data_IF_721351382668
#
_entry.id   IF_721351382668
#
_cell.length_a   1.000
_cell.length_b   1.000
_cell.length_c   1.000
_cell.angle_alpha   90.00
_cell.angle_beta   90.00
_cell.angle_gamma   90.00
#
_symmetry.space_group_name_H-M   'P 1'
#
loop_
_entity.id
_entity.type
_entity.pdbx_description
1 polymer ?
#
# COMPACT_ATOMS: atom_id res chain seq x y z
N UNK A 1 -8.94 3.77 -23.72
CA UNK A 1 -7.75 3.79 -23.20
C UNK A 1 -7.64 3.76 -21.66
N UNK A 2 -7.04 2.97 -20.85
CA UNK A 2 -7.05 3.01 -19.48
C UNK A 2 -6.10 3.64 -19.11
N UNK A 3 -5.29 4.53 -19.51
CA UNK A 3 -3.96 5.12 -18.96
C UNK A 3 -4.77 6.45 -18.09
N UNK A 4 -5.66 6.85 -18.31
CA UNK A 4 -6.31 8.44 -17.26
C UNK A 4 -7.31 7.27 -16.26
N UNK A 5 -7.44 5.92 -16.54
CA UNK A 5 -8.47 5.42 -15.04
C UNK A 5 -7.94 6.12 -14.20
N UNK A 6 -9.19 6.63 -13.22
CA UNK A 6 -9.24 6.36 -12.09
C UNK A 6 -9.94 5.54 -11.17
N UNK A 7 -9.31 4.51 -10.14
CA UNK A 7 -10.08 3.82 -8.83
C UNK A 7 -10.39 4.48 -7.72
N UNK A 8 -10.95 4.05 -6.88
CA UNK A 8 -11.52 4.11 -5.78
C UNK A 8 -10.91 3.30 -4.52
N UNK A 9 -10.59 4.06 -3.32
CA UNK A 9 -10.29 3.20 -2.40
C UNK A 9 -10.85 3.92 -0.84
N UNK A 10 -10.18 3.52 0.19
CA UNK A 10 -10.51 4.29 1.40
C UNK A 10 -10.47 2.92 2.57
N UNK A 11 -10.87 3.46 3.77
CA UNK A 11 -10.94 2.90 4.93
C UNK A 11 -12.29 1.88 5.22
N UNK A 12 -11.96 1.32 6.08
CA UNK A 12 -13.31 0.11 6.85
C UNK A 12 -14.78 1.23 7.07
N UNK A 13 -14.11 2.41 7.21
CA UNK A 13 -15.49 3.28 7.99
C UNK A 13 -16.27 4.07 6.69
N UNK A 14 -14.92 4.36 5.80
CA UNK A 14 -15.55 5.43 5.25
C UNK A 14 -15.08 6.90 5.29
N UNK A 15 -14.76 7.38 6.11
CA UNK A 15 -14.09 8.66 7.21
C UNK A 15 -13.24 9.02 6.08
N UNK A 16 -12.08 8.17 5.30
CA UNK A 16 -10.65 8.09 4.43
C UNK A 16 -11.28 7.85 3.23
N UNK A 17 -11.38 8.63 2.32
CA UNK A 17 -11.39 8.16 0.46
C UNK A 17 -10.46 8.54 -0.19
N UNK A 18 -10.20 7.92 -1.15
CA UNK A 18 -9.10 8.28 -1.66
C UNK A 18 -9.30 7.98 -3.39
N UNK A 19 -8.17 8.31 -4.26
CA UNK A 19 -8.63 8.16 -5.94
C UNK A 19 -6.93 7.93 -6.13
N UNK A 20 -6.68 6.81 -7.09
CA UNK A 20 -5.53 6.54 -7.96
C UNK A 20 -5.49 6.70 -9.31
N UNK A 21 -4.91 7.52 -9.92
CA UNK A 21 -4.81 7.17 -11.41
C UNK A 21 -3.48 6.22 -11.94
N UNK A 22 -3.84 5.49 -12.41
CA UNK A 22 -3.90 4.29 -13.30
C UNK A 22 -3.13 5.27 -14.91
N UNK A 23 -0.96 4.68 -14.85
CA UNK A 23 -0.70 3.89 -14.34
C UNK A 23 -0.23 3.57 -13.19
N UNK A 24 -0.58 2.23 -12.08
CA UNK A 24 0.54 2.33 -11.48
C UNK A 24 2.08 1.85 -11.27
N UNK A 25 2.97 1.81 -10.91
CA UNK A 25 4.59 1.86 -10.87
C UNK A 25 4.76 0.21 -10.95
N UNK A 26 4.24 -0.42 -9.47
CA UNK A 26 4.86 -2.09 -9.55
C UNK A 26 3.49 -2.19 -8.18
N UNK A 27 3.59 -3.42 -8.29
CA UNK A 27 2.85 -4.06 -7.20
C UNK A 27 3.26 -5.32 -6.85
N UNK A 28 3.46 -5.20 -5.31
CA UNK A 28 4.08 -6.15 -5.07
C UNK A 28 3.86 -6.83 -3.36
N UNK A 29 3.97 -7.87 -3.22
CA UNK A 29 3.69 -8.38 -1.65
C UNK A 29 5.34 -8.19 -0.82
N UNK A 30 4.92 -7.17 0.15
CA UNK A 30 6.20 -7.02 1.54
C UNK A 30 5.80 -8.13 2.48
N UNK A 31 7.49 -8.33 2.77
CA UNK A 31 6.65 -9.81 3.76
C UNK A 31 7.57 -9.13 5.03
N UNK A 32 8.17 -7.55 5.07
CA UNK A 32 8.87 -7.03 6.81
C UNK A 32 7.84 -7.42 7.69
N UNK A 33 8.46 -7.17 8.96
CA UNK A 33 8.16 -7.30 10.31
C UNK A 33 7.28 -5.94 10.50
N UNK A 34 7.68 -4.96 10.06
CA UNK A 34 6.61 -3.42 10.19
C UNK A 34 5.37 -3.66 9.55
N UNK A 35 5.68 -3.78 8.31
CA UNK A 35 4.03 -4.09 7.51
C UNK A 35 3.22 -5.26 8.37
N UNK A 36 4.05 -6.21 8.60
CA UNK A 36 2.41 -7.31 9.48
C UNK A 36 2.55 -7.14 10.47
N UNK A 37 3.15 -6.31 11.13
CA UNK A 37 2.25 -5.10 12.63
C UNK A 37 1.23 -4.55 12.08
N UNK A 38 1.70 -4.00 11.24
CA UNK A 38 0.50 -2.49 10.62
C UNK A 38 0.24 -2.94 10.27
N UNK A 39 -0.64 -4.05 9.85
CA UNK A 39 -1.74 -4.48 9.44
C UNK A 39 -2.02 -5.63 9.76
N UNK A 40 -1.51 -6.37 10.50
CA UNK A 40 -1.98 -7.84 11.16
C UNK A 40 -2.15 -8.89 10.43
N UNK A 41 -0.93 -8.76 9.35
CA UNK A 41 -1.19 -9.85 8.61
C UNK A 41 0.24 -11.05 8.42
N UNK A 42 0.27 -11.79 7.00
CA UNK A 42 1.23 -12.04 6.89
C UNK A 42 2.24 -11.89 6.03
N UNK A 43 1.86 -10.89 5.35
CA UNK A 43 2.54 -9.86 4.45
C UNK A 43 1.50 -9.06 3.88
N UNK A 44 1.67 -7.63 3.35
CA UNK A 44 1.10 -6.70 2.85
C UNK A 44 1.20 -6.49 1.31
N UNK A 45 0.29 -6.36 0.55
CA UNK A 45 0.18 -6.45 -0.92
C UNK A 45 0.20 -4.99 -1.04
N UNK A 46 0.83 -4.02 -1.55
CA UNK A 46 1.31 -2.71 -2.13
C UNK A 46 1.28 -2.41 -3.27
N UNK A 47 0.46 -1.66 -4.14
CA UNK A 47 1.23 -1.06 -5.00
C UNK A 47 1.41 0.59 -4.84
N UNK A 48 2.45 0.42 -5.34
CA UNK A 48 3.18 2.17 -5.62
C UNK A 48 2.87 2.90 -6.71
N UNK A 49 2.59 4.29 -6.39
CA UNK A 49 2.11 4.78 -7.60
C UNK A 49 2.67 6.40 -7.69
N UNK A 50 2.80 7.46 -8.43
CA UNK A 50 3.42 8.44 -8.43
C UNK A 50 2.53 9.60 -7.28
N UNK A 51 3.27 10.11 -6.58
CA UNK A 51 2.30 11.04 -5.13
C UNK A 51 1.34 11.71 -6.12
N UNK A 52 1.77 12.04 -7.12
CA UNK A 52 0.29 13.35 -8.31
C UNK A 52 -0.42 12.35 -8.71
N UNK A 53 -0.50 10.69 -8.77
CA UNK A 53 -1.84 10.10 -8.96
C UNK A 53 -2.37 9.71 -8.02
N UNK A 54 -1.82 10.03 -6.48
CA UNK A 54 -2.94 10.08 -5.54
C UNK A 54 -3.71 11.02 -5.54
N UNK A 55 -4.74 11.18 -5.07
CA UNK A 55 -5.80 11.94 -4.37
C UNK A 55 -6.81 11.69 -3.18
N UNK A 56 -6.36 12.27 -2.23
CA UNK A 56 -7.58 12.16 -1.33
C UNK A 56 -8.57 13.03 -1.57
N UNK A 57 -9.78 12.40 -1.47
CA UNK A 57 -11.26 12.97 -1.74
C UNK A 57 -11.79 13.37 -0.62
N UNK A 58 -11.63 12.30 0.29
CA UNK A 58 -12.32 13.18 1.90
C UNK A 58 -11.96 12.69 3.12
N UNK A 59 -11.69 13.36 4.27
CA UNK A 59 -11.58 12.66 5.49
C UNK A 59 -9.83 13.21 5.54
N UNK A 60 -9.41 14.45 5.43
CA UNK A 60 -8.14 15.14 5.72
C UNK A 60 -7.97 14.95 7.16
N UNK A 61 -8.81 15.12 7.98
CA UNK A 61 -8.64 15.66 9.61
C UNK A 61 -8.98 13.81 9.85
N UNK A 62 -9.47 12.65 9.36
CA UNK A 62 -9.41 11.67 10.09
C UNK A 62 -7.81 10.59 9.62
N UNK A 63 -7.43 11.43 8.14
CA UNK A 63 -5.73 10.32 8.08
C UNK A 63 -4.56 11.14 8.70
N UNK A 64 -4.36 10.01 9.76
CA UNK A 64 -3.36 10.31 10.22
C UNK A 64 -2.05 9.50 10.04
N UNK A 65 -0.83 10.06 9.92
CA UNK A 65 -0.04 9.31 10.05
C UNK A 65 1.40 9.26 10.97
N UNK A 66 1.84 8.15 11.07
CA UNK A 66 2.66 7.60 12.15
C UNK A 66 4.10 7.85 11.50
N UNK A 67 5.05 8.05 12.06
CA UNK A 67 6.38 7.99 11.50
C UNK A 67 6.90 6.57 12.13
N UNK A 68 7.01 5.69 11.50
CA UNK A 68 7.07 4.07 11.70
C UNK A 68 8.66 4.07 11.76
N UNK A 69 9.54 4.68 11.34
CA UNK A 69 11.09 4.41 10.72
C UNK A 69 11.78 5.99 10.37
N UNK A 70 12.77 6.09 10.22
CA UNK A 70 13.55 7.09 10.02
C UNK A 70 13.43 7.27 8.48
N UNK A 71 12.64 8.10 8.19
CA UNK A 71 11.96 8.37 6.66
C UNK A 71 11.16 8.01 5.86
N UNK A 72 10.62 7.53 6.79
CA UNK A 72 9.22 6.35 6.35
C UNK A 72 7.89 6.59 7.46
N UNK A 73 6.81 7.13 6.80
CA UNK A 73 5.51 7.19 7.53
C UNK A 73 4.55 6.50 7.07
N UNK A 74 3.18 5.91 7.53
CA UNK A 74 2.40 5.00 7.74
C UNK A 74 1.22 5.81 7.39
N UNK A 75 0.10 5.88 6.76
CA UNK A 75 -1.11 6.98 7.00
C UNK A 75 -2.43 5.64 7.11
N UNK A 76 -3.01 6.15 8.17
CA UNK A 76 -4.02 5.23 8.55
C UNK A 76 -5.57 6.53 8.99
N UNK A 77 -6.49 5.71 9.29
CA UNK A 77 -7.86 6.33 9.72
C UNK A 77 -7.86 6.61 11.06
N UNK A 78 -8.09 7.12 11.61
CA UNK A 78 -7.64 7.46 13.42
C UNK A 78 -9.50 7.14 13.70
N UNK A 79 -10.41 7.24 12.81
CA UNK A 79 -11.42 6.26 12.96
C UNK A 79 -11.98 5.01 13.57
N UNK A 80 -11.39 4.29 12.23
CA UNK A 80 -11.09 2.80 12.01
C UNK A 80 -10.29 1.82 12.07
N UNK A 81 -8.94 2.82 12.01
CA UNK A 81 -7.90 2.33 12.37
C UNK A 81 -7.40 1.55 11.47
N UNK A 82 -7.82 1.80 10.04
CA UNK A 82 -7.03 0.93 8.91
C UNK A 82 -6.31 1.92 8.56
N UNK A 83 -4.86 0.73 8.26
CA UNK A 83 -3.60 1.27 7.01
C UNK A 83 -3.79 1.30 6.04
N UNK A 84 -3.79 2.39 5.30
CA UNK A 84 -3.56 2.51 3.95
C UNK A 84 -2.35 2.71 3.18
N UNK A 85 -1.73 3.46 3.83
CA UNK A 85 -0.55 4.05 2.66
C UNK A 85 1.16 4.15 3.46
N UNK A 86 2.01 4.21 2.83
CA UNK A 86 2.90 4.37 3.21
C UNK A 86 3.62 5.69 2.13
N UNK A 87 4.82 6.24 2.74
CA UNK A 87 5.60 6.82 1.67
C UNK A 87 7.32 7.06 2.66
N UNK A 88 8.07 6.99 1.87
CA UNK A 88 9.48 6.49 2.41
C UNK A 88 10.23 7.76 1.81
N UNK A 89 11.22 8.35 2.40
CA UNK A 89 12.55 9.08 1.36
C UNK A 89 12.94 8.14 0.49
N UNK A 90 13.61 6.74 0.82
CA UNK A 90 14.02 5.71 -0.21
C UNK A 90 13.05 5.77 -1.66
N UNK A 91 11.85 6.20 -1.40
CA UNK A 91 11.45 5.75 -2.74
C UNK A 91 10.54 7.19 -3.10
N UNK A 92 11.69 8.77 -3.61
CA UNK A 92 11.08 10.18 -3.47
C UNK A 92 9.72 9.53 -4.81
N UNK A 93 8.72 10.76 -4.09
CA UNK A 93 7.95 11.36 -5.20
C UNK A 93 6.81 9.82 -5.19
N UNK A 94 6.46 8.83 -4.49
CA UNK A 94 6.13 8.18 -4.56
C UNK A 94 5.10 7.92 -3.14
N UNK A 95 3.99 7.48 -3.81
CA UNK A 95 3.01 6.85 -2.45
C UNK A 95 2.61 5.94 -2.66
N UNK A 96 2.47 4.66 -1.55
CA UNK A 96 2.19 3.35 -1.44
C UNK A 96 0.85 3.22 -0.74
N UNK A 97 0.27 1.96 -1.37
CA UNK A 97 -0.87 2.54 -1.20
C UNK A 97 -1.73 0.53 -1.08
N UNK A 98 -2.12 0.39 0.02
CA UNK A 98 -2.12 -1.37 0.66
C UNK A 98 -3.07 -1.80 -0.83
N UNK A 99 -3.48 -2.91 -1.06
CA UNK A 99 -4.10 -2.83 -2.43
C UNK A 99 -5.30 -3.55 -2.28
N UNK A 100 -5.46 -3.70 -0.98
CA UNK A 100 -6.90 -4.31 -0.51
C UNK A 100 -7.41 -3.24 -0.16
N UNK A 101 -6.96 -2.20 -0.04
CA UNK A 101 -7.83 -0.78 0.37
C UNK A 101 -8.40 0.71 -0.96
N UNK A 102 -7.80 -0.85 -1.68
CA UNK A 102 -8.73 -0.30 -3.20
C UNK A 102 -9.68 -0.85 -3.45
N UNK A 103 -10.71 -0.35 -4.25
CA UNK A 103 -11.95 -0.60 -4.54
C UNK A 103 -12.10 -1.57 -5.98
N UNK A 104 -11.52 -1.99 -6.37
CA UNK A 104 -11.20 -2.60 -7.80
C UNK A 104 -10.34 -3.02 -8.10
N UNK A 105 -10.24 -3.30 -9.25
CA UNK A 105 -8.29 -3.67 -9.93
C UNK A 105 -8.47 -3.05 -10.61
N UNK A 106 -6.60 -2.79 -10.60
CA UNK A 106 -5.57 -2.32 -11.00
C UNK A 106 -5.15 -2.56 -12.29
N UNK A 107 -4.02 -2.10 -12.39
CA UNK A 107 -2.97 -2.57 -14.15
C UNK A 107 -2.65 -3.12 -13.94
N UNK A 108 -2.31 -3.91 -13.10
CA UNK A 108 -1.60 -5.00 -12.65
C UNK A 108 -1.87 -6.01 -11.33
N UNK A 109 -0.91 -7.20 -11.74
CA UNK A 109 -0.89 -8.02 -10.73
C UNK A 109 0.49 -7.55 -9.46
N UNK A 110 0.44 -8.63 -8.60
CA UNK A 110 1.40 -8.32 -7.71
C UNK A 110 2.68 -9.21 -8.59
N UNK A 111 3.98 -8.84 -8.42
CA UNK A 111 4.76 -9.39 -9.43
C UNK A 111 6.13 -9.83 -8.43
N UNK A 112 6.21 -9.56 -7.22
CA UNK A 112 7.22 -10.28 -6.41
C UNK A 112 6.77 -10.02 -4.64
N UNK A 113 7.53 -11.14 -4.48
CA UNK A 113 7.74 -10.99 -2.82
C UNK A 113 8.74 -9.88 -2.18
N UNK A 114 8.97 -8.84 -1.55
CA UNK A 114 9.83 -8.01 -1.01
C UNK A 114 9.85 -8.31 0.60
N UNK A 115 11.28 -8.00 0.65
CA UNK A 115 11.47 -8.00 1.94
C UNK A 115 11.36 -9.59 2.21
N UNK A 116 11.54 -10.62 1.54
CA UNK A 116 10.96 -12.43 1.70
C UNK A 116 11.91 -12.64 2.81
N UNK A 117 12.99 -12.01 2.99
CA UNK A 117 13.62 -12.75 4.62
C UNK A 117 13.02 -12.45 5.78
N UNK A 118 12.49 -12.48 5.67
CA UNK A 118 11.51 -11.74 7.04
C UNK A 118 10.32 -12.60 6.80
N UNK A 119 9.47 -13.56 5.59
CA UNK A 119 8.19 -13.77 5.48
C UNK A 119 8.19 -14.95 6.85
N UNK A 120 6.62 -14.93 6.87
CA UNK A 120 6.34 -16.33 8.04
C UNK A 120 6.32 -17.38 7.43
N UNK A 121 6.21 -18.42 8.09
CA UNK A 121 6.32 -19.43 7.41
C UNK A 121 4.93 -20.46 7.81
N UNK A 122 3.96 -19.73 7.84
CA UNK A 122 2.30 -20.12 8.15
C UNK A 122 1.39 -19.78 7.08
N UNK A 123 1.80 -18.87 6.49
CA UNK A 123 0.95 -18.38 5.11
C UNK A 123 1.71 -18.97 3.72
N UNK A 124 0.71 -19.12 2.71
CA UNK A 124 1.02 -19.71 1.30
C UNK A 124 1.75 -18.65 0.57
N UNK A 125 2.72 -19.23 0.17
CA UNK A 125 3.59 -17.84 -0.75
C UNK A 125 3.48 -17.98 -2.27
N UNK A 126 3.17 -17.46 -2.94
CA UNK A 126 3.72 -17.69 -4.32
C UNK A 126 4.90 -17.55 -4.92
N UNK A 127 5.49 -19.07 -5.28
CA UNK A 127 6.82 -18.94 -5.48
C UNK A 127 7.30 -19.06 -7.03
N UNK A 128 5.88 -18.52 -8.16
CA UNK A 128 6.49 -18.15 -9.40
C UNK A 128 6.94 -16.94 -9.09
N UNK A 129 7.04 -15.80 -8.03
CA UNK A 129 7.38 -14.43 -8.32
C UNK A 129 8.60 -14.21 -7.71
N UNK A 130 8.90 -13.18 -8.65
CA UNK A 130 10.30 -12.82 -8.23
C UNK A 130 10.69 -12.40 -6.67
N UNK A 131 12.00 -12.92 -5.92
CA UNK A 131 11.91 -12.83 -4.53
C UNK A 131 13.35 -11.58 -4.28
N UNK A 132 13.06 -10.92 -3.50
CA UNK A 132 14.52 -9.65 -3.19
C UNK A 132 13.83 -9.51 -1.56
N UNK A 133 15.06 -9.70 -1.37
CA UNK A 133 15.88 -9.34 0.48
C UNK A 133 15.31 -8.04 0.88
N UNK A 134 15.40 -7.14 0.22
CA UNK A 134 14.98 -5.85 0.64
C UNK A 134 14.40 -4.67 -0.46
#
# INVERSE_FOLDING_TARGET
>A
MNENKCIRGGCLCGSVTFEVQLPSKWCAHCHCGMCRKAHGAGYVTWAGFQSDHFILLQGDHHLQWYKSSDGARRGFCSDCGSTMLFEADRWPGETHVALGCIDGEIDRRPQANSFFDAHVNWMPIDEALEVFSG
#
